data_IF_948358724585
#
_entry.id   IF_948358724585
#
_cell.length_a   1.000
_cell.length_b   1.000
_cell.length_c   1.000
_cell.angle_alpha   90.00
_cell.angle_beta   90.00
_cell.angle_gamma   90.00
#
_symmetry.space_group_name_H-M   'P 1'
#
loop_
_entity.id
_entity.type
_entity.pdbx_description
1 polymer ?
#
# COMPACT_ATOMS: atom_id res chain seq x y z
N UNK A 1 -14.41 9.09 6.57
CA UNK A 1 -15.10 7.80 6.75
C UNK A 1 -16.25 6.90 6.13
N UNK A 2 -15.61 5.58 5.36
CA UNK A 2 -16.14 4.56 4.58
C UNK A 2 -16.33 3.89 4.97
N UNK A 3 -17.55 3.46 5.85
CA UNK A 3 -17.97 1.80 6.52
C UNK A 3 -18.27 0.86 5.68
N UNK A 4 -17.76 -0.16 5.77
CA UNK A 4 -18.43 -1.31 4.75
C UNK A 4 -18.87 -2.60 5.65
N UNK A 5 -20.47 -3.00 5.26
CA UNK A 5 -20.85 -3.92 5.53
C UNK A 5 -21.30 -4.96 4.80
N UNK A 6 -20.68 -6.28 4.87
CA UNK A 6 -21.60 -7.52 4.22
C UNK A 6 -22.62 -8.49 4.66
N UNK A 7 -23.69 -8.96 4.27
CA UNK A 7 -24.52 -10.15 4.77
C UNK A 7 -24.43 -11.08 3.59
N UNK A 8 -24.07 -12.27 4.14
CA UNK A 8 -24.31 -13.80 2.91
C UNK A 8 -25.00 -14.45 3.72
N UNK A 9 -25.86 -14.77 2.56
CA UNK A 9 -27.12 -15.80 3.24
C UNK A 9 -26.55 -17.07 2.09
N UNK A 10 -26.66 -18.13 2.65
CA UNK A 10 -26.37 -19.32 1.90
C UNK A 10 -27.26 -20.09 1.46
N UNK A 11 -27.33 -20.85 0.40
CA UNK A 11 -28.19 -21.87 -0.06
C UNK A 11 -28.89 -22.85 1.48
N UNK A 12 -28.26 -23.19 2.23
CA UNK A 12 -28.44 -23.79 2.97
C UNK A 12 -29.05 -22.79 4.27
N UNK A 13 -29.47 -21.93 4.38
CA UNK A 13 -30.21 -20.83 5.19
C UNK A 13 -29.22 -20.31 6.22
N UNK A 14 -28.07 -20.59 6.66
CA UNK A 14 -26.99 -19.79 7.38
C UNK A 14 -26.73 -18.06 6.88
N UNK A 15 -26.97 -17.54 7.80
CA UNK A 15 -26.52 -16.30 7.83
C UNK A 15 -25.28 -15.69 8.22
N UNK A 16 -24.78 -14.63 8.02
CA UNK A 16 -23.04 -14.61 8.24
C UNK A 16 -23.37 -12.75 7.93
N UNK A 17 -23.02 -11.99 8.91
CA UNK A 17 -22.60 -10.95 8.20
C UNK A 17 -21.40 -9.89 9.38
N UNK A 18 -20.67 -9.28 8.70
CA UNK A 18 -19.76 -8.66 9.06
C UNK A 18 -19.66 -6.70 8.60
N UNK A 19 -19.04 -6.05 9.54
CA UNK A 19 -19.55 -4.50 9.22
C UNK A 19 -17.99 -4.12 10.05
N UNK A 20 -17.15 -2.93 9.07
CA UNK A 20 -15.89 -2.82 9.35
C UNK A 20 -16.29 -1.24 9.65
N UNK A 21 -16.06 -0.22 10.63
CA UNK A 21 -16.39 0.84 10.03
C UNK A 21 -14.90 1.99 10.06
N UNK A 22 -13.97 1.16 9.88
CA UNK A 22 -12.51 1.96 9.59
C UNK A 22 -12.16 0.69 8.94
N UNK A 23 -12.02 0.69 7.19
CA UNK A 23 -11.08 -0.33 6.33
C UNK A 23 -9.66 0.01 7.15
N UNK A 24 -9.24 -1.10 6.27
CA UNK A 24 -7.68 -0.57 6.42
C UNK A 24 -7.41 0.36 5.42
N UNK A 25 -6.48 1.19 5.63
CA UNK A 25 -5.86 2.38 5.52
C UNK A 25 -7.14 3.57 4.96
N UNK A 26 -7.51 3.27 5.96
CA UNK A 26 -8.39 4.42 6.84
C UNK A 26 -7.46 4.91 7.54
N UNK A 27 -7.36 6.51 7.97
CA UNK A 27 -6.73 7.36 9.06
C UNK A 27 -6.81 6.48 10.04
N UNK A 28 -8.27 5.86 11.31
CA UNK A 28 -8.11 5.46 11.93
C UNK A 28 -7.79 4.26 12.21
N UNK A 29 -7.58 3.06 10.78
CA UNK A 29 -6.77 1.95 10.80
C UNK A 29 -5.96 1.72 9.86
N UNK A 30 -4.55 2.74 9.78
CA UNK A 30 -3.75 2.93 9.09
C UNK A 30 -2.85 1.56 8.40
N UNK A 31 -2.37 1.94 7.10
CA UNK A 31 -1.28 0.69 6.76
C UNK A 31 -0.02 0.86 7.79
N UNK A 32 0.39 -0.66 8.18
CA UNK A 32 2.04 -0.39 8.74
C UNK A 32 2.94 -0.24 7.50
N UNK A 33 4.33 0.40 7.76
CA UNK A 33 4.88 0.59 6.66
C UNK A 33 5.34 -0.62 5.87
N UNK A 34 5.49 -1.78 6.08
CA UNK A 34 5.66 -3.30 5.92
C UNK A 34 4.70 -3.62 4.97
N UNK A 35 3.15 -3.25 5.06
CA UNK A 35 2.04 -3.06 4.04
C UNK A 35 2.24 -2.55 3.00
N UNK A 36 2.36 -0.81 3.50
CA UNK A 36 3.02 -0.07 2.32
C UNK A 36 3.88 -0.23 0.87
N UNK A 37 5.03 -0.82 1.81
CA UNK A 37 6.41 -1.62 1.50
C UNK A 37 5.66 -3.02 0.26
N UNK A 38 5.19 -3.54 0.56
CA UNK A 38 4.45 -4.72 -0.11
C UNK A 38 3.59 -4.26 -1.14
N UNK A 39 2.58 -3.46 -0.88
CA UNK A 39 1.72 -2.91 -1.74
C UNK A 39 2.33 -2.13 -2.82
N UNK A 40 3.51 -1.45 -2.95
CA UNK A 40 4.44 -0.66 -3.19
C UNK A 40 5.14 -1.61 -4.30
N UNK A 41 5.46 -2.43 -4.03
CA UNK A 41 6.34 -3.71 -4.78
C UNK A 41 5.49 -4.33 -5.64
N UNK A 42 4.49 -4.62 -5.03
CA UNK A 42 2.86 -5.56 -5.89
C UNK A 42 2.72 -4.65 -7.08
N UNK A 43 3.13 -3.17 -7.08
CA UNK A 43 1.66 -2.73 -8.10
C UNK A 43 2.93 -1.99 -8.85
N UNK A 44 4.31 -2.08 -8.37
CA UNK A 44 5.75 -1.00 -9.17
C UNK A 44 6.98 -2.42 -9.63
N UNK A 45 6.41 -3.87 -9.46
CA UNK A 45 7.37 -5.01 -9.82
C UNK A 45 7.29 -5.24 -11.58
N UNK A 46 6.15 -4.87 -12.15
CA UNK A 46 6.03 -5.12 -13.80
C UNK A 46 6.80 -3.87 -14.51
N UNK A 47 7.26 -2.76 -14.11
CA UNK A 47 7.37 -1.75 -14.85
C UNK A 47 9.33 -1.27 -13.84
N UNK A 48 9.40 -1.51 -12.97
CA UNK A 48 10.79 -1.27 -12.11
C UNK A 48 11.33 -2.81 -11.27
N UNK A 49 12.81 -2.66 -12.06
CA UNK A 49 13.48 -3.94 -11.24
C UNK A 49 13.24 -4.19 -9.66
N UNK A 50 13.89 -4.68 -9.04
CA UNK A 50 13.67 -4.70 -7.46
C UNK A 50 14.68 -4.55 -6.92
N UNK A 51 15.98 -4.46 -7.63
CA UNK A 51 17.13 -3.25 -6.62
C UNK A 51 16.74 -1.74 -6.95
N UNK A 52 15.90 -1.35 -8.18
CA UNK A 52 15.42 -0.07 -8.17
C UNK A 52 14.47 0.11 -7.06
N UNK A 53 13.39 -0.33 -7.17
CA UNK A 53 12.50 -0.55 -6.24
C UNK A 53 12.92 -0.21 -4.73
N UNK A 54 13.79 -1.08 -4.30
CA UNK A 54 14.53 -1.42 -2.85
C UNK A 54 15.08 -0.03 -2.46
N UNK A 55 16.06 0.88 -3.75
CA UNK A 55 16.59 1.81 -3.85
C UNK A 55 15.60 2.94 -3.31
N UNK A 56 14.17 3.35 -4.27
CA UNK A 56 13.43 4.05 -3.95
C UNK A 56 12.27 4.20 -2.82
N UNK A 57 12.45 2.59 -2.14
CA UNK A 57 11.44 2.73 -0.17
C UNK A 57 12.62 3.03 0.39
N UNK A 58 14.03 2.90 0.14
CA UNK A 58 14.83 3.41 1.56
C UNK A 58 15.16 5.19 1.20
N UNK A 59 15.20 5.45 -0.27
CA UNK A 59 15.26 7.04 0.00
C UNK A 59 14.20 7.64 0.31
N UNK A 60 13.00 6.92 0.07
CA UNK A 60 11.69 7.84 0.77
C UNK A 60 11.40 7.78 1.80
N UNK A 61 11.77 6.60 2.84
CA UNK A 61 11.84 6.52 3.64
C UNK A 61 13.23 7.27 4.50
N UNK A 62 13.86 7.48 4.33
CA UNK A 62 14.64 9.10 4.53
C UNK A 62 14.58 9.94 3.75
N UNK A 63 13.51 10.47 2.58
CA UNK A 63 13.68 11.51 2.72
C UNK A 63 13.62 12.92 3.11
N UNK A 64 13.33 13.02 4.68
CA UNK A 64 14.30 13.90 5.82
C UNK A 64 15.50 14.66 5.35
N UNK A 65 16.30 13.72 4.88
CA UNK A 65 17.65 13.79 5.31
C UNK A 65 18.33 13.56 3.29
N UNK A 66 17.36 13.62 2.53
CA UNK A 66 17.86 13.23 1.14
C UNK A 66 18.51 14.69 0.61
N UNK A 67 19.77 15.10 0.16
CA UNK A 67 20.86 15.97 0.21
C UNK A 67 20.37 16.61 -1.35
N UNK A 68 19.48 15.82 -2.37
CA UNK A 68 19.00 16.16 -3.76
C UNK A 68 18.22 15.02 -4.02
N UNK A 69 16.72 15.94 -4.45
CA UNK A 69 15.72 14.87 -5.35
C UNK A 69 16.05 14.57 -6.19
N UNK A 70 16.42 14.47 -7.32
CA UNK A 70 17.31 14.30 -8.37
C UNK A 70 17.76 12.52 -8.01
N UNK A 71 18.42 12.39 -7.29
CA UNK A 71 18.51 11.18 -6.41
C UNK A 71 17.50 10.17 -6.20
N UNK A 72 16.27 10.67 -6.12
CA UNK A 72 14.85 9.96 -6.10
C UNK A 72 14.49 9.67 -7.19
N UNK A 73 13.80 10.90 -7.88
CA UNK A 73 13.17 11.14 -9.51
C UNK A 73 13.92 10.34 -10.26
N UNK A 74 15.23 10.37 -10.54
CA UNK A 74 16.01 9.65 -11.38
C UNK A 74 15.79 7.71 -11.26
N UNK A 75 15.16 7.23 -10.06
CA UNK A 75 14.68 5.85 -9.88
C UNK A 75 13.33 5.86 -10.34
N UNK A 76 12.88 6.67 -10.48
CA UNK A 76 10.98 6.35 -11.27
C UNK A 76 10.87 6.93 -12.79
N UNK A 77 11.99 7.51 -13.26
CA UNK A 77 12.30 7.01 -14.71
C UNK A 77 12.13 6.38 -15.77
N UNK A 78 11.40 6.36 -16.63
CA UNK A 78 11.40 5.02 -17.21
C UNK A 78 11.75 4.81 -18.68
N UNK A 79 13.12 5.98 -18.92
CA UNK A 79 13.27 6.14 -20.37
C UNK A 79 15.08 6.65 -19.91
#
# INVERSE_FOLDING_TARGET
RWPASVEIVTKDGRHFSTRIDYPKGDPENPLSWEELVQKFDELSSPVLSEDRRNKTISRVRSLETEENISNLTSLLSTF
#
